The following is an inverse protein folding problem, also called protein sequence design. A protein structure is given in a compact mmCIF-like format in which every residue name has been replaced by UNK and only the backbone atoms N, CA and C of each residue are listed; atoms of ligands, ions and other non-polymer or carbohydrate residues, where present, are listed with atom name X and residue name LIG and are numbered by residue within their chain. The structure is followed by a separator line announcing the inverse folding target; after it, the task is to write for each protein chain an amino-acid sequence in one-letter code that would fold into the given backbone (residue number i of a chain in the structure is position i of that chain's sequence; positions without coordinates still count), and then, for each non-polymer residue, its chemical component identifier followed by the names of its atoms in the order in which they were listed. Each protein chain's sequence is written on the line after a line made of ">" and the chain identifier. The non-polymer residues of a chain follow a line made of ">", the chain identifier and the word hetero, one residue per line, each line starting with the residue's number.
data_IF_928361721978
#
_entry.id   IF_928361721978
#
_cell.length_a   1.000
_cell.length_b   1.000
_cell.length_c   1.000
_cell.angle_alpha   90.00
_cell.angle_beta   90.00
_cell.angle_gamma   90.00
#
_symmetry.space_group_name_H-M   'P 1'
#
loop_
_entity.id
_entity.type
_entity.pdbx_description
1 polymer ?
#
# COMPACT_ATOMS: atom_id res chain seq x y z
N UNK A 1 -23.94 33.50 -44.84
CA UNK A 1 -22.95 32.81 -44.22
C UNK A 1 -22.49 33.25 -42.74
N UNK A 2 -22.67 34.18 -42.75
CA UNK A 2 -21.63 35.01 -41.01
C UNK A 2 -22.25 34.09 -40.07
N UNK A 3 -23.27 33.23 -39.95
CA UNK A 3 -23.93 32.51 -38.42
C UNK A 3 -23.40 31.25 -39.18
N UNK A 4 -22.69 30.80 -40.05
CA UNK A 4 -22.30 29.50 -39.77
C UNK A 4 -20.57 29.27 -39.55
N UNK A 5 -20.06 30.59 -39.95
CA UNK A 5 -18.32 30.82 -39.39
C UNK A 5 -18.83 30.81 -38.54
N UNK A 6 -19.75 31.56 -37.40
CA UNK A 6 -19.87 31.86 -35.70
C UNK A 6 -20.23 30.32 -35.19
N UNK A 7 -21.01 29.48 -35.83
CA UNK A 7 -21.41 28.38 -35.33
C UNK A 7 -19.78 27.49 -35.36
N UNK A 8 -19.20 27.97 -36.38
CA UNK A 8 -17.74 26.61 -36.64
C UNK A 8 -16.94 27.02 -35.79
N UNK A 9 -16.97 28.89 -35.30
CA UNK A 9 -15.71 29.15 -34.22
C UNK A 9 -16.35 29.16 -33.47
N UNK A 10 -17.51 28.90 -32.71
CA UNK A 10 -17.78 28.29 -31.37
C UNK A 10 -17.59 26.86 -31.54
N UNK A 11 -17.73 26.21 -31.70
CA UNK A 11 -17.19 24.56 -31.72
C UNK A 11 -15.80 24.56 -31.79
N UNK A 12 -14.83 25.10 -32.62
CA UNK A 12 -13.48 25.17 -32.85
C UNK A 12 -13.01 25.28 -31.26
N UNK A 13 -13.50 26.91 -30.40
CA UNK A 13 -13.32 27.21 -29.36
C UNK A 13 -13.91 26.12 -28.08
N UNK A 14 -14.96 25.58 -28.00
CA UNK A 14 -15.05 24.46 -27.42
C UNK A 14 -14.34 23.27 -27.32
N UNK A 15 -13.96 22.87 -28.19
CA UNK A 15 -12.73 21.78 -28.55
C UNK A 15 -11.39 22.36 -28.18
N UNK A 16 -11.02 23.27 -28.71
CA UNK A 16 -9.14 23.81 -28.07
C UNK A 16 -9.61 23.63 -26.29
N UNK A 17 -11.10 24.43 -26.08
CA UNK A 17 -10.93 24.37 -24.57
C UNK A 17 -11.31 23.31 -23.80
N UNK A 18 -11.67 21.80 -24.62
CA UNK A 18 -11.67 20.51 -23.52
C UNK A 18 -10.31 20.09 -24.33
N UNK A 19 -9.30 20.02 -24.73
CA UNK A 19 -7.96 19.77 -24.46
C UNK A 19 -7.28 20.50 -23.91
N UNK A 20 -7.46 21.58 -23.15
CA UNK A 20 -7.16 22.42 -22.11
C UNK A 20 -7.47 21.84 -20.19
N UNK A 21 -8.00 20.66 -20.37
CA UNK A 21 -7.54 20.13 -19.29
C UNK A 21 -7.06 18.68 -19.15
N UNK A 22 -5.68 19.06 -18.51
CA UNK A 22 -5.05 18.18 -18.13
C UNK A 22 -4.51 17.12 -19.14
N UNK A 23 -2.94 17.61 -19.16
CA UNK A 23 -2.21 17.76 -20.58
C UNK A 23 -0.33 16.91 -20.27
N UNK A 24 -0.29 16.79 -18.74
CA UNK A 24 1.13 16.57 -18.24
C UNK A 24 1.56 15.06 -19.05
N UNK A 25 2.37 14.91 -19.87
CA UNK A 25 2.65 13.26 -20.54
C UNK A 25 3.54 12.85 -19.41
N UNK A 26 3.48 12.94 -18.24
CA UNK A 26 4.47 12.55 -17.19
C UNK A 26 2.85 11.51 -16.02
N UNK A 27 2.72 10.19 -16.15
CA UNK A 27 2.15 9.86 -15.02
C UNK A 27 2.47 9.79 -13.95
N UNK A 28 3.33 10.83 -13.25
CA UNK A 28 3.57 10.35 -11.63
C UNK A 28 4.52 9.22 -11.31
N UNK A 29 4.46 7.96 -11.48
CA UNK A 29 4.76 6.79 -11.31
C UNK A 29 6.79 6.67 -11.40
N UNK A 30 7.27 7.15 -11.72
CA UNK A 30 8.59 6.95 -11.61
C UNK A 30 8.77 8.32 -11.47
N UNK A 31 9.12 8.42 -9.91
CA UNK A 31 9.52 9.66 -9.25
C UNK A 31 11.04 9.09 -9.40
N UNK A 32 11.88 10.27 -9.37
CA UNK A 32 12.88 10.56 -9.03
C UNK A 32 13.66 11.93 -9.27
N UNK A 33 15.07 11.84 -8.53
CA UNK A 33 15.47 12.74 -8.15
C UNK A 33 15.63 13.90 -9.44
N UNK A 34 16.07 13.10 -10.98
CA UNK A 34 15.95 13.98 -11.84
C UNK A 34 14.82 14.36 -12.65
N UNK A 35 13.57 13.88 -12.14
CA UNK A 35 12.13 14.46 -12.67
C UNK A 35 11.30 14.61 -11.42
N UNK A 36 11.80 15.09 -10.41
CA UNK A 36 11.07 15.76 -9.42
C UNK A 36 9.78 16.64 -9.56
N UNK A 37 10.45 18.07 -10.49
CA UNK A 37 9.85 19.31 -10.87
C UNK A 37 9.10 18.89 -11.76
N UNK A 38 8.56 17.74 -12.88
CA UNK A 38 8.06 17.69 -13.20
C UNK A 38 6.58 17.32 -12.84
N UNK A 39 5.73 18.41 -13.80
CA UNK A 39 3.91 18.52 -13.23
C UNK A 39 3.36 17.02 -13.70
N UNK A 40 2.25 16.31 -13.25
CA UNK A 40 1.41 15.14 -13.76
C UNK A 40 -0.10 15.84 -12.64
N UNK A 41 -1.37 14.78 -13.35
CA UNK A 41 -2.27 15.23 -12.76
C UNK A 41 -2.82 13.86 -11.83
N UNK A 42 -1.80 12.86 -11.47
CA UNK A 42 -1.72 11.57 -10.71
C UNK A 42 -2.04 12.10 -9.81
N UNK A 43 -2.86 11.22 -8.81
CA UNK A 43 -3.63 11.89 -7.65
C UNK A 43 -3.17 10.88 -6.41
N UNK A 44 -1.86 11.33 -5.70
CA UNK A 44 -1.53 10.84 -4.55
C UNK A 44 -2.67 10.73 -3.22
N UNK A 45 -2.64 9.13 -2.52
CA UNK A 45 -3.46 9.38 -1.28
C UNK A 45 -2.78 8.43 -0.81
N UNK A 46 -3.21 8.33 0.55
CA UNK A 46 -2.64 7.58 1.81
C UNK A 46 -3.83 6.68 2.44
N UNK A 47 -3.74 5.53 2.74
CA UNK A 47 -4.51 4.11 3.66
C UNK A 47 -3.94 4.02 4.76
N UNK A 48 -4.34 4.82 5.87
CA UNK A 48 -3.87 4.17 7.47
C UNK A 48 -5.47 4.17 8.45
N UNK A 49 -5.05 3.56 9.83
CA UNK A 49 -5.90 2.96 10.62
C UNK A 49 -6.95 4.70 10.76
N UNK A 50 -6.42 5.55 10.61
CA UNK A 50 -6.91 7.04 10.67
C UNK A 50 -8.11 7.16 9.27
N UNK A 51 -8.11 6.52 7.78
CA UNK A 51 -8.63 6.78 7.07
C UNK A 51 -8.39 5.20 6.31
N UNK A 52 -8.94 4.18 6.55
CA UNK A 52 -9.46 2.97 5.42
C UNK A 52 -9.35 2.77 4.37
N UNK A 53 -10.40 4.12 3.80
CA UNK A 53 -10.64 3.77 2.17
C UNK A 53 -9.43 5.06 1.50
N UNK A 54 -8.84 5.89 2.34
CA UNK A 54 -7.68 6.81 1.47
C UNK A 54 -8.55 7.93 0.62
N UNK A 55 -9.87 8.22 1.01
CA UNK A 55 -10.44 9.35 0.30
C UNK A 55 -10.12 10.33 0.90
N UNK A 56 -9.69 11.44 0.11
CA UNK A 56 -9.49 12.88 0.92
C UNK A 56 -10.49 13.61 1.63
N UNK A 57 -9.22 14.36 2.59
CA UNK A 57 -10.24 14.39 3.85
C UNK A 57 -10.75 14.02 4.44
N UNK A 58 -10.78 12.29 4.91
CA UNK A 58 -11.02 11.36 5.43
C UNK A 58 -10.18 11.17 6.21
N UNK A 59 -8.99 11.40 7.03
CA UNK A 59 -7.92 11.33 7.76
C UNK A 59 -8.68 12.35 9.06
N UNK A 60 -8.31 11.45 10.71
CA UNK A 60 -8.67 12.40 11.80
C UNK A 60 -10.18 12.54 12.18
N UNK A 61 -10.69 11.47 11.58
CA UNK A 61 -12.64 11.84 11.71
C UNK A 61 -13.19 11.31 12.96
N UNK A 62 -12.20 10.65 13.95
CA UNK A 62 -12.27 9.79 15.20
C UNK A 62 -12.66 11.00 16.27
N UNK A 63 -13.38 10.78 16.92
CA UNK A 63 -13.70 11.71 18.31
C UNK A 63 -13.50 10.51 19.29
N UNK A 64 -12.28 11.18 20.22
CA UNK A 64 -11.74 10.41 21.14
C UNK A 64 -13.03 10.19 22.53
N UNK A 65 -14.10 11.20 22.26
CA UNK A 65 -15.55 10.58 23.79
C UNK A 65 -16.23 10.15 22.89
N UNK A 66 -16.92 10.02 21.66
CA UNK A 66 -17.96 9.31 21.28
C UNK A 66 -17.46 8.16 20.55
N UNK A 67 -16.45 7.81 20.38
CA UNK A 67 -16.02 6.75 19.14
C UNK A 67 -14.86 5.89 20.70
N UNK A 68 -14.46 6.43 22.08
CA UNK A 68 -14.06 5.23 22.57
C UNK A 68 -13.87 4.15 22.78
N UNK A 69 -15.33 3.18 22.30
CA UNK A 69 -16.00 2.07 22.49
C UNK A 69 -15.43 0.95 21.34
N UNK A 70 -15.26 1.78 20.54
CA UNK A 70 -15.29 0.97 19.10
C UNK A 70 -13.83 0.63 18.50
N UNK A 71 -13.91 -0.58 18.34
CA UNK A 71 -12.78 -1.21 17.34
C UNK A 71 -11.99 -0.71 16.41
N UNK A 72 -10.76 -0.33 16.25
CA UNK A 72 -10.26 0.37 15.10
C UNK A 72 -11.08 1.53 14.76
N UNK A 73 -11.54 2.34 15.67
CA UNK A 73 -11.98 4.06 14.98
C UNK A 73 -11.56 4.78 16.16
N UNK A 74 -11.24 4.57 17.22
CA UNK A 74 -10.53 5.28 18.46
C UNK A 74 -10.08 5.13 19.09
N UNK A 75 -8.84 3.86 18.83
CA UNK A 75 -8.06 2.60 19.50
C UNK A 75 -7.16 3.73 20.97
N UNK A 76 -6.58 4.58 20.75
CA UNK A 76 -5.84 5.73 21.74
C UNK A 76 -6.90 6.82 22.04
N UNK A 77 -7.73 6.61 22.45
CA UNK A 77 -8.69 7.72 22.85
C UNK A 77 -8.40 8.16 24.03
N UNK A 78 -8.03 7.22 25.06
CA UNK A 78 -7.19 8.01 26.02
C UNK A 78 -6.37 8.93 26.14
N UNK A 79 -5.20 8.70 25.16
CA UNK A 79 -4.17 9.69 24.70
C UNK A 79 -4.63 10.75 24.20
N UNK A 80 -6.20 10.60 23.75
CA UNK A 80 -6.18 11.97 22.91
C UNK A 80 -7.69 12.62 23.37
N UNK A 81 -7.50 12.26 24.96
CA UNK A 81 -9.43 12.60 25.67
C UNK A 81 -9.67 14.07 25.57
N UNK A 82 -8.12 14.81 25.29
CA UNK A 82 -8.76 16.68 25.46
C UNK A 82 -8.91 16.78 24.01
N UNK A 83 -8.29 15.85 23.21
CA UNK A 83 -8.46 16.48 21.63
C UNK A 83 -9.39 16.27 20.94
N UNK A 84 -9.69 16.80 19.45
CA UNK A 84 -10.85 16.74 19.15
C UNK A 84 -10.89 16.23 17.69
N UNK A 85 -11.52 16.02 17.21
CA UNK A 85 -12.03 15.61 15.69
C UNK A 85 -10.16 16.44 14.79
N UNK A 86 -9.67 15.91 13.48
CA UNK A 86 -8.64 16.28 13.04
C UNK A 86 -6.90 15.97 13.68
N UNK A 87 -7.36 15.46 14.96
CA UNK A 87 -5.82 14.71 15.86
C UNK A 87 -6.03 13.34 15.58
N UNK A 88 -5.00 12.40 15.51
CA UNK A 88 -4.64 11.34 15.46
C UNK A 88 -5.25 10.80 16.34
N UNK A 89 -6.24 10.41 16.63
CA UNK A 89 -6.57 9.28 17.61
C UNK A 89 -6.85 7.44 17.57
N UNK A 90 -7.28 7.31 16.39
CA UNK A 90 -6.52 6.00 16.10
C UNK A 90 -5.10 5.77 15.15
N UNK A 91 -3.89 5.74 16.07
CA UNK A 91 -2.68 5.74 15.25
C UNK A 91 -2.66 4.06 14.62
N UNK A 92 -3.36 3.10 15.16
CA UNK A 92 -3.06 1.54 15.26
C UNK A 92 -4.44 0.77 14.94
N UNK A 93 -4.66 -0.23 13.95
CA UNK A 93 -5.35 -1.24 14.36
C UNK A 93 -4.76 -2.74 15.05
N UNK A 94 -6.19 -3.12 15.66
CA UNK A 94 -6.28 -4.76 16.69
C UNK A 94 -6.71 -5.83 15.83
N UNK A 95 -6.10 -6.84 15.26
CA UNK A 95 -6.38 -7.97 14.65
C UNK A 95 -6.14 -8.64 15.44
N UNK A 96 -7.27 -9.74 15.74
CA UNK A 96 -7.63 -10.76 16.30
C UNK A 96 -7.12 -11.74 16.45
N UNK A 97 -6.76 -12.94 17.15
CA UNK A 97 -6.52 -14.60 17.07
C UNK A 97 -7.20 -14.85 15.76
N UNK A 98 -6.50 -15.16 14.92
CA UNK A 98 -7.38 -16.08 13.36
C UNK A 98 -7.95 -15.11 12.65
N UNK A 99 -8.05 -13.68 12.90
CA UNK A 99 -8.68 -12.81 12.15
C UNK A 99 -7.75 -12.55 11.02
N UNK A 100 -8.31 -12.44 9.88
CA UNK A 100 -7.85 -11.79 8.07
C UNK A 100 -9.03 -10.24 8.62
N UNK A 101 -7.84 -8.97 8.01
CA UNK A 101 -8.47 -7.71 8.00
C UNK A 101 -7.70 -7.16 6.58
N UNK A 102 -9.24 -6.49 5.94
CA UNK A 102 -8.58 -5.88 4.83
C UNK A 102 -7.86 -4.53 5.21
N UNK A 103 -6.80 -4.03 5.03
CA UNK A 103 -5.85 -2.95 5.27
C UNK A 103 -5.87 -1.64 4.14
N UNK A 104 -6.61 -2.53 2.91
CA UNK A 104 -6.30 -1.21 2.10
C UNK A 104 -7.00 -2.31 1.07
N UNK A 105 -8.30 -1.24 0.11
CA UNK A 105 -8.56 -1.98 -1.19
C UNK A 105 -8.93 -0.15 -1.67
N UNK A 106 -8.26 -0.55 -2.94
CA UNK A 106 -7.80 0.67 -3.64
C UNK A 106 -8.44 0.31 -5.11
N UNK A 107 -9.56 1.39 -5.70
CA UNK A 107 -10.10 1.15 -6.91
C UNK A 107 -9.43 2.16 -7.93
N UNK A 108 -9.54 1.51 -9.10
CA UNK A 108 -8.99 2.17 -10.15
C UNK A 108 -7.40 1.81 -10.86
N UNK A 109 -7.36 2.42 -11.84
CA UNK A 109 -5.10 2.10 -12.10
C UNK A 109 -4.47 3.06 -11.24
N UNK A 110 -3.19 2.70 -10.89
CA UNK A 110 -2.44 3.42 -10.16
C UNK A 110 -1.23 2.47 -9.83
N UNK A 111 -0.25 3.17 -8.89
CA UNK A 111 0.82 1.92 -7.82
C UNK A 111 0.77 2.46 -6.78
N UNK A 112 1.10 1.23 -5.83
CA UNK A 112 1.52 1.60 -4.35
C UNK A 112 3.05 2.13 -5.02
N UNK A 113 3.47 2.84 -3.82
CA UNK A 113 4.51 3.21 -3.77
C UNK A 113 5.43 3.76 -2.70
N UNK A 114 4.69 3.37 -1.56
CA UNK A 114 5.04 3.05 0.04
C UNK A 114 4.36 2.47 0.90
N UNK A 115 4.79 1.70 1.10
CA UNK A 115 4.40 0.70 2.81
C UNK A 115 5.34 0.79 3.44
N UNK A 116 4.73 1.49 4.98
CA UNK A 116 4.50 1.55 6.06
C UNK A 116 4.66 0.68 6.91
N UNK A 117 5.25 0.20 8.20
CA UNK A 117 4.45 -0.92 8.79
C UNK A 117 5.30 -0.75 10.31
N UNK A 118 4.24 -0.84 11.50
CA UNK A 118 5.24 -1.69 12.79
C UNK A 118 4.13 -2.27 13.33
N UNK A 119 3.78 -3.87 13.10
CA UNK A 119 3.63 -4.67 13.81
C UNK A 119 4.00 -4.82 14.83
N UNK A 120 3.29 -5.78 16.34
CA UNK A 120 3.27 -5.66 17.13
C UNK A 120 3.19 -7.65 17.11
N UNK A 121 3.58 -7.91 18.80
CA UNK A 121 3.73 -9.56 18.14
C UNK A 121 4.98 -10.27 18.12
N UNK A 122 4.79 -11.53 17.19
CA UNK A 122 5.70 -12.16 16.52
C UNK A 122 4.89 -11.78 14.95
N UNK A 123 6.28 -11.38 14.39
CA UNK A 123 5.55 -11.35 12.75
C UNK A 123 5.65 -12.24 12.41
N UNK A 124 5.98 -12.87 12.31
CA UNK A 124 5.95 -14.52 11.93
C UNK A 124 4.67 -14.91 11.28
N UNK A 125 3.48 -14.44 12.57
CA UNK A 125 1.76 -14.72 13.07
C UNK A 125 1.18 -13.90 12.04
N UNK A 126 1.64 -13.04 11.56
CA UNK A 126 0.95 -11.81 10.59
C UNK A 126 1.38 -12.21 9.30
N UNK A 127 0.70 -12.78 8.56
CA UNK A 127 0.43 -12.89 7.14
C UNK A 127 0.04 -11.66 6.02
N UNK A 128 0.80 -11.41 5.33
CA UNK A 128 0.50 -10.18 4.17
C UNK A 128 -0.15 -10.93 2.93
N UNK A 129 -1.02 -10.38 2.33
CA UNK A 129 -1.46 -10.56 1.13
C UNK A 129 -1.90 -9.29 0.10
N UNK A 130 -1.36 -9.53 -0.94
CA UNK A 130 -1.74 -8.43 -1.89
C UNK A 130 -2.27 -8.86 -3.07
N UNK A 131 -3.02 -8.66 -3.38
CA UNK A 131 -4.29 -9.23 -4.58
C UNK A 131 -4.16 -8.06 -5.65
N UNK A 132 -3.77 -8.47 -6.93
CA UNK A 132 -3.74 -7.18 -7.69
C UNK A 132 -5.34 -7.56 -8.95
N UNK A 133 -5.48 -6.16 -9.26
CA UNK A 133 -7.06 -6.31 -9.76
C UNK A 133 -8.31 -7.11 -9.49
N UNK A 134 -8.71 -8.38 -10.70
CA UNK A 134 -9.60 -9.31 -10.16
C UNK A 134 -9.49 -10.67 -9.47
N UNK A 135 -7.87 -10.39 -9.35
CA UNK A 135 -7.07 -12.20 -9.06
C UNK A 135 -7.91 -12.23 -7.90
N UNK A 136 -8.17 -13.80 -7.60
CA UNK A 136 -8.78 -14.76 -6.64
C UNK A 136 -7.19 -14.59 -5.50
N UNK A 137 -6.32 -15.48 -6.49
CA UNK A 137 -5.54 -16.09 -5.26
C UNK A 137 -3.77 -14.87 -5.23
N UNK A 138 -3.73 -15.34 -4.00
CA UNK A 138 -2.71 -13.38 -3.96
C UNK A 138 -1.34 -13.53 -4.55
N UNK A 139 -0.73 -12.43 -5.11
CA UNK A 139 0.35 -12.51 -6.08
C UNK A 139 1.67 -12.41 -5.32
N UNK A 140 1.12 -11.50 -4.04
CA UNK A 140 2.12 -11.68 -2.82
C UNK A 140 1.52 -12.41 -1.58
N UNK A 141 2.39 -13.14 -1.20
CA UNK A 141 1.58 -14.05 0.43
C UNK A 141 3.13 -14.96 1.07
N UNK A 142 3.04 -13.78 2.04
CA UNK A 142 4.26 -13.81 3.11
C UNK A 142 4.20 -13.69 4.55
N UNK A 143 4.85 -13.91 5.71
CA UNK A 143 4.85 -13.21 6.93
C UNK A 143 5.53 -12.39 6.66
N UNK A 144 5.09 -11.27 7.74
CA UNK A 144 4.90 -9.69 7.41
C UNK A 144 6.71 -9.36 7.76
N UNK A 145 7.30 -9.82 8.50
CA UNK A 145 8.36 -9.81 8.94
C UNK A 145 9.32 -10.40 8.02
N UNK A 146 9.48 -11.60 7.40
CA UNK A 146 10.30 -11.63 5.94
C UNK A 146 10.02 -11.57 4.97
N UNK A 147 8.71 -10.45 4.60
CA UNK A 147 8.67 -9.64 3.51
C UNK A 147 9.61 -8.27 4.04
N UNK A 148 9.83 -7.74 4.90
CA UNK A 148 10.62 -6.74 5.31
C UNK A 148 11.86 -6.72 5.69
N UNK A 149 12.25 -8.27 5.46
CA UNK A 149 13.79 -8.62 5.28
C UNK A 149 13.69 -8.57 7.13
N UNK A 150 13.03 -9.01 8.09
CA UNK A 150 13.23 -9.07 9.94
C UNK A 150 12.57 -10.70 9.80
N UNK A 151 13.26 -11.46 9.54
CA UNK A 151 12.18 -12.71 9.86
C UNK A 151 12.85 -13.29 11.39
N UNK A 152 13.60 -12.67 12.09
CA UNK A 152 14.04 -13.24 13.48
C UNK A 152 13.50 -12.80 14.85
N UNK A 153 12.40 -11.77 14.30
CA UNK A 153 11.49 -10.98 15.46
C UNK A 153 12.23 -10.62 16.58
N UNK A 154 13.24 -9.91 15.70
CA UNK A 154 14.35 -9.02 16.39
C UNK A 154 14.49 -7.71 15.43
N UNK A 155 15.19 -6.73 15.78
CA UNK A 155 15.25 -5.45 15.36
C UNK A 155 16.46 -5.79 14.44
N UNK A 156 16.90 -5.67 13.50
CA UNK A 156 18.08 -5.52 12.93
C UNK A 156 18.23 -4.15 11.50
N UNK A 157 18.93 -3.54 11.62
CA UNK A 157 18.64 -2.60 10.76
C UNK A 157 19.08 -2.76 9.22
N UNK A 158 18.44 -2.49 8.52
CA UNK A 158 18.50 -2.36 6.95
C UNK A 158 18.57 -1.12 6.41
N UNK A 159 19.20 -0.55 5.89
CA UNK A 159 18.72 -0.02 4.67
C UNK A 159 19.51 -0.03 2.91
N UNK A 160 18.23 0.15 2.53
CA UNK A 160 18.55 -0.63 0.74
C UNK A 160 17.37 0.75 0.11
N UNK A 161 17.21 0.65 -1.27
CA UNK A 161 16.20 1.31 -1.68
C UNK A 161 15.14 0.81 -2.08
N UNK A 162 14.42 -0.56 -1.87
CA UNK A 162 13.68 -1.28 -1.83
C UNK A 162 13.04 -1.15 -0.39
N UNK A 163 13.95 -1.77 0.84
CA UNK A 163 13.48 -2.18 1.78
C UNK A 163 14.33 -1.45 2.75
N UNK A 164 13.68 -0.63 4.10
CA UNK A 164 14.33 -0.18 4.93
C UNK A 164 13.52 -0.81 6.52
N UNK A 165 14.44 -0.90 7.45
CA UNK A 165 14.06 -1.62 9.30
C UNK A 165 14.80 -0.75 9.90
N UNK A 166 13.98 0.31 10.32
CA UNK A 166 14.53 1.51 11.28
C UNK A 166 14.15 1.26 12.85
N UNK A 167 14.97 1.84 13.51
CA UNK A 167 14.34 1.82 14.68
C UNK A 167 12.47 1.49 15.39
N UNK A 168 12.55 0.73 16.45
CA UNK A 168 10.99 0.63 16.83
C UNK A 168 10.10 -0.28 16.08
N UNK A 169 10.74 -1.03 15.20
CA UNK A 169 10.11 -1.84 14.48
C UNK A 169 9.20 -1.02 12.84
N UNK A 170 10.14 -0.17 12.66
CA UNK A 170 9.63 0.88 11.51
C UNK A 170 10.04 0.35 10.12
N UNK A 171 9.55 -0.61 9.82
CA UNK A 171 9.62 -1.41 8.28
C UNK A 171 8.86 -0.39 7.66
N UNK A 172 10.01 -0.25 6.46
CA UNK A 172 9.77 0.70 5.29
C UNK A 172 9.73 -0.31 3.63
N UNK A 173 8.74 -0.25 2.85
CA UNK A 173 8.96 -0.83 1.57
C UNK A 173 8.30 0.33 0.03
N UNK A 174 9.39 0.66 -0.50
CA UNK A 174 9.09 1.31 -1.65
C UNK A 174 9.28 0.45 -2.88
N UNK A 175 9.18 -0.71 -3.06
CA UNK A 175 9.05 -1.33 -4.38
C UNK A 175 7.58 -0.88 -4.77
N UNK A 176 7.72 -0.46 -6.07
CA UNK A 176 6.50 0.06 -7.25
C UNK A 176 5.72 -0.90 -7.65
N UNK A 177 4.62 -0.94 -7.00
CA UNK A 177 3.33 -2.08 -7.20
C UNK A 177 2.22 -1.48 -8.09
N UNK A 178 2.64 -1.35 -8.97
CA UNK A 178 1.07 -1.74 -10.49
C UNK A 178 0.08 -2.12 -10.36
N UNK A 179 -0.82 -1.60 -10.62
CA UNK A 179 -2.09 -2.06 -10.41
C UNK A 179 -2.97 -1.30 -11.50
N UNK A 180 -3.94 -2.51 -12.37
CA UNK A 180 -4.56 -1.58 -13.48
C UNK A 180 -6.15 -1.43 -13.31
N UNK A 181 -6.63 -2.26 -12.06
CA UNK A 181 -8.03 -2.07 -11.82
C UNK A 181 -8.44 -1.76 -10.57
N UNK A 182 -7.60 -2.70 -9.61
CA UNK A 182 -7.63 -2.70 -8.35
C UNK A 182 -6.61 -3.08 -7.35
N UNK A 183 -6.10 -2.66 -6.34
CA UNK A 183 -5.03 -3.68 -5.50
C UNK A 183 -6.06 -3.82 -3.69
N UNK A 184 -6.09 -4.91 -3.49
CA UNK A 184 -6.25 -5.68 -2.13
C UNK A 184 -5.15 -5.63 -1.37
N UNK A 185 -4.90 -5.32 -0.25
CA UNK A 185 -4.17 -5.45 0.66
C UNK A 185 -4.90 -6.27 1.74
N UNK A 186 -4.79 -7.32 2.38
CA UNK A 186 -5.22 -8.19 3.84
C UNK A 186 -4.02 -8.65 4.50
N UNK A 187 -3.89 -8.70 5.89
CA UNK A 187 -3.41 -9.11 6.56
C UNK A 187 -4.04 -9.92 8.06
N UNK A 188 -3.34 -11.30 8.04
CA UNK A 188 -3.94 -12.31 8.64
C UNK A 188 -3.17 -12.50 9.88
N UNK A 189 -3.77 -12.67 11.21
CA UNK A 189 -3.09 -12.92 12.16
C UNK A 189 -3.05 -14.39 12.57
N UNK A 190 -2.38 -15.26 12.26
CA UNK A 190 -2.52 -16.57 12.73
C UNK A 190 -2.24 -17.57 13.93
N UNK A 191 -1.77 -16.26 14.68
CA UNK A 191 -1.89 -16.36 16.08
C UNK A 191 -3.34 -16.82 16.53
N UNK A 192 -3.32 -17.64 17.51
CA UNK A 192 -4.46 -18.46 18.19
C UNK A 192 -5.12 -17.79 19.56
N UNK A 193 -4.38 -17.37 20.27
CA UNK A 193 -3.86 -16.62 21.30
C UNK A 193 -3.77 -15.53 21.96
N UNK A 194 -3.46 -14.33 20.92
CA UNK A 194 -2.36 -13.25 21.08
C UNK A 194 -3.47 -12.53 20.18
N UNK A 195 -4.30 -11.16 20.06
CA UNK A 195 -3.93 -10.16 19.29
C UNK A 195 -2.75 -9.44 19.12
N UNK A 196 -2.88 -8.79 17.82
CA UNK A 196 -1.84 -7.74 17.53
C UNK A 196 -2.28 -5.99 16.98
N UNK A 197 -1.34 -5.48 17.00
CA UNK A 197 -1.47 -4.07 16.98
C UNK A 197 -0.52 -3.83 15.76
N UNK A 198 -1.19 -3.15 14.71
CA UNK A 198 -0.76 -2.83 13.88
C UNK A 198 -0.76 -1.62 13.04
N UNK A 199 0.57 -0.39 13.51
CA UNK A 199 0.11 1.00 12.80
C UNK A 199 0.85 0.56 11.37
N UNK A 200 0.03 1.51 10.45
CA UNK A 200 0.44 1.35 9.14
C UNK A 200 0.64 2.69 8.57
N UNK A 201 0.66 2.33 6.73
CA UNK A 201 0.79 3.97 5.92
C UNK A 201 0.62 3.00 4.77
N UNK A 202 -0.35 3.33 3.73
CA UNK A 202 -0.21 2.44 2.71
C UNK A 202 -0.16 3.36 1.73
N UNK A 203 0.46 4.76 1.51
CA UNK A 203 1.03 5.21 -0.41
C UNK A 203 0.64 4.86 -1.31
N UNK A 204 -0.40 5.82 -2.40
CA UNK A 204 -0.09 5.11 -3.76
C UNK A 204 -0.57 6.44 -4.28
N UNK A 205 -0.43 5.99 -5.62
CA UNK A 205 -0.70 7.11 -6.65
C UNK A 205 -1.56 6.11 -8.10
N UNK A 206 -2.92 7.29 -8.33
CA UNK A 206 -3.96 6.71 -9.25
C UNK A 206 -4.01 7.37 -10.21
N UNK A 207 -3.22 7.15 -11.55
CA UNK A 207 -3.59 7.44 -12.56
C UNK A 207 -2.95 6.24 -13.86
N UNK A 208 -3.32 6.75 -14.83
CA UNK A 208 -2.98 4.98 -16.10
C UNK A 208 -1.86 4.32 -15.65
N UNK A 209 -1.37 3.84 -16.22
CA UNK A 209 -0.42 2.11 -15.93
C UNK A 209 0.08 1.98 -17.22
N UNK A 210 0.92 2.29 -17.41
CA UNK A 210 2.05 1.59 -19.00
C UNK A 210 1.52 -0.04 -19.23
N UNK A 211 0.94 -0.39 -20.33
CA UNK A 211 0.95 -1.41 -20.64
C UNK A 211 2.49 -2.62 -20.53
N UNK A 212 3.35 -2.08 -20.67
CA UNK A 212 4.73 -2.84 -20.39
C UNK A 212 5.10 -2.29 -18.97
N UNK A 213 4.13 -2.32 -17.98
CA UNK A 213 4.37 -2.59 -16.36
C UNK A 213 4.05 -4.07 -15.74
N UNK A 214 4.83 -4.51 -15.47
CA UNK A 214 4.38 -6.22 -14.77
C UNK A 214 4.06 -5.23 -13.41
N UNK A 215 3.58 -7.23 -12.24
CA UNK A 215 2.86 -6.67 -11.31
C UNK A 215 3.86 -7.12 -10.37
N UNK A 216 3.91 -7.04 -9.31
CA UNK A 216 4.64 -7.58 -8.06
C UNK A 216 4.73 -8.74 -7.50
N UNK A 217 5.31 -9.44 -7.18
CA UNK A 217 5.18 -10.57 -6.38
C UNK A 217 6.25 -11.36 -5.71
N UNK A 218 5.50 -12.14 -4.75
CA UNK A 218 6.83 -12.22 -3.51
C UNK A 218 5.99 -13.62 -3.09
N UNK A 219 6.88 -14.56 -2.94
CA UNK A 219 7.01 -15.90 -2.02
C UNK A 219 7.78 -15.62 -1.08
N UNK A 220 6.78 -16.39 0.01
CA UNK A 220 7.67 -17.01 1.15
C UNK A 220 8.06 -18.53 1.65
N UNK A 221 9.06 -18.88 1.54
CA UNK A 221 9.52 -20.15 1.47
C UNK A 221 10.00 -20.50 2.64
N UNK A 222 10.03 -21.72 3.81
CA UNK A 222 10.68 -22.64 4.54
C UNK A 222 11.28 -23.83 4.58
N UNK A 223 12.48 -24.14 4.60
CA UNK A 223 12.82 -25.45 5.15
C UNK A 223 13.31 -25.54 6.10
N UNK A 224 12.33 -26.61 6.81
CA UNK A 224 12.72 -26.69 8.10
C UNK A 224 12.31 -27.95 8.76
N UNK A 225 13.19 -28.92 8.76
CA UNK A 225 14.49 -29.24 9.03
C UNK A 225 15.03 -28.96 7.40
N UNK A 226 16.58 -28.21 7.47
CA UNK A 226 16.74 -28.31 6.14
C UNK A 226 17.30 -29.79 5.20
N UNK A 227 17.20 -30.29 4.28
CA UNK A 227 17.10 -31.54 3.66
C UNK A 227 18.42 -30.99 2.76
N UNK A 228 19.30 -31.59 2.55
CA UNK A 228 20.56 -31.53 1.69
C UNK A 228 20.85 -29.69 1.76
N UNK A 229 21.33 -29.79 0.91
CA UNK A 229 22.05 -28.01 0.49
C UNK A 229 21.40 -27.22 -0.73
N UNK A 230 19.81 -27.83 -1.22
CA UNK A 230 19.65 -27.03 -2.18
C UNK A 230 17.96 -26.31 -1.19
N UNK A 231 17.75 -25.17 -1.81
CA UNK A 231 16.72 -24.24 -1.46
C UNK A 231 16.19 -23.36 -2.39
N UNK A 232 14.37 -23.64 -2.52
CA UNK A 232 13.78 -23.33 -3.74
C UNK A 232 13.29 -22.11 -3.28
N UNK A 233 13.66 -20.72 -3.73
CA UNK A 233 13.38 -19.75 -3.32
C UNK A 233 12.11 -19.14 -3.99
N UNK A 234 11.96 -19.45 -5.33
CA UNK A 234 10.73 -19.20 -6.11
C UNK A 234 10.46 -20.65 -6.53
N UNK A 235 8.90 -20.69 -7.05
CA UNK A 235 8.34 -21.98 -7.56
C UNK A 235 6.98 -21.32 -8.45
N UNK A 236 6.47 -22.40 -9.31
CA UNK A 236 5.34 -22.07 -10.45
C UNK A 236 5.11 -20.72 -10.54
N UNK A 237 6.13 -19.99 -11.29
CA UNK A 237 6.14 -18.60 -11.95
C UNK A 237 6.14 -19.12 -14.04
N UNK A 238 4.63 -18.56 -14.01
CA UNK A 238 5.21 -18.40 -15.71
C UNK A 238 4.56 -17.39 -16.09
N UNK A 239 5.77 -16.75 -17.06
CA UNK A 239 5.00 -15.76 -17.52
C UNK A 239 6.16 -14.33 -18.11
N UNK A 240 6.29 -13.27 -18.77
CA UNK A 240 7.56 -12.64 -18.64
C UNK A 240 7.27 -11.56 -17.63
N UNK A 241 8.86 -11.47 -17.06
CA UNK A 241 8.98 -11.02 -16.10
C UNK A 241 10.68 -10.80 -15.56
N UNK A 242 10.91 -10.31 -14.65
CA UNK A 242 11.97 -10.08 -13.93
C UNK A 242 12.15 -10.61 -12.45
N UNK A 243 13.59 -11.16 -12.30
CA UNK A 243 13.67 -11.79 -10.77
C UNK A 243 14.62 -10.50 -10.28
N UNK A 244 14.21 -9.60 -9.16
CA UNK A 244 14.27 -8.33 -8.16
C UNK A 244 14.90 -8.52 -6.86
N UNK A 245 14.60 -9.68 -6.26
CA UNK A 245 15.61 -9.49 -5.12
C UNK A 245 15.13 -11.14 -4.37
N UNK A 246 15.95 -10.84 -2.91
CA UNK A 246 15.99 -12.25 -1.90
C UNK A 246 16.19 -11.58 -0.93
N UNK A 247 15.66 -12.39 0.34
CA UNK A 247 15.95 -12.17 1.33
C UNK A 247 16.14 -13.26 2.04
N UNK A 248 17.42 -13.99 2.59
CA UNK A 248 17.53 -14.92 3.45
C UNK A 248 17.82 -14.78 4.45
N UNK A 249 17.05 -16.12 5.46
CA UNK A 249 17.55 -16.00 7.09
C UNK A 249 17.48 -17.11 7.68
#
# INVERSE_FOLDING_TARGET
>A
MRIKSLILAALCMVTVGVYAQSNYPFNGLDMNMGNLSRLSDAKTRSISPENFTGEKGKGGMADPVRDKDQRNVANAHHAAKDLGKGWKVNPFIIVKPGETITIAEIEGPGAIQQIWMTPTGNWRFSILRMYWDDEKEPSVECPVGDFFCSAYNEYAQLSSLAVCVNPGSAFNCYWKMPFRKKARITLENINTAEEMRLYYQINYTLTEVPEDEAYFHAQFRRSNPTQGSLHTLIDGVKGKGQYVGTYLA
#
